data_IF_736237708005
#
_entry.id   IF_736237708005
#
_cell.length_a   1.000
_cell.length_b   1.000
_cell.length_c   1.000
_cell.angle_alpha   90.00
_cell.angle_beta   90.00
_cell.angle_gamma   90.00
#
_symmetry.space_group_name_H-M   'P 1'
#
loop_
_entity.id
_entity.type
_entity.pdbx_description
1 polymer ?
#
# COMPACT_ATOMS: atom_id res chain seq x y z
N UNK A 1 6.38 8.65 -8.48
CA UNK A 1 7.11 7.27 -8.68
C UNK A 1 7.78 7.57 -10.21
N UNK A 2 9.05 7.47 -10.34
CA UNK A 2 9.93 7.27 -11.38
C UNK A 2 10.80 6.26 -11.58
N UNK A 3 10.57 5.31 -12.41
CA UNK A 3 11.26 3.83 -12.99
C UNK A 3 10.70 2.86 -12.57
N UNK A 4 11.46 1.95 -12.40
CA UNK A 4 11.14 0.28 -12.22
C UNK A 4 12.42 0.07 -10.52
N UNK A 5 11.62 -0.68 -9.64
CA UNK A 5 12.34 -0.70 -8.27
C UNK A 5 10.94 -0.42 -7.37
N UNK A 6 11.58 -1.14 -6.03
CA UNK A 6 10.51 -0.95 -4.58
C UNK A 6 10.33 0.86 -4.56
N UNK A 7 8.79 1.19 -3.80
CA UNK A 7 8.80 2.07 -3.42
C UNK A 7 8.23 2.05 -2.00
N UNK A 8 8.84 2.97 -0.96
CA UNK A 8 8.02 3.38 0.55
C UNK A 8 7.06 3.75 0.63
N UNK A 9 6.01 4.25 1.40
CA UNK A 9 5.07 5.44 1.37
C UNK A 9 5.37 5.41 3.32
N UNK A 10 5.62 6.96 2.83
CA UNK A 10 5.85 7.10 4.27
C UNK A 10 4.36 7.13 5.57
N UNK A 11 4.37 6.76 6.50
CA UNK A 11 3.39 7.03 7.71
C UNK A 11 2.95 7.83 7.29
N UNK A 12 1.35 8.04 7.18
CA UNK A 12 0.71 9.39 7.47
C UNK A 12 -0.39 9.02 8.90
N UNK A 13 -0.86 10.04 9.12
CA UNK A 13 -2.07 10.20 10.44
C UNK A 13 -3.23 9.36 9.49
N UNK A 14 -3.43 9.56 8.60
CA UNK A 14 -4.72 9.17 7.92
C UNK A 14 -4.38 7.87 7.10
N UNK A 15 -3.14 7.14 7.25
CA UNK A 15 -2.62 5.57 7.15
C UNK A 15 -2.87 5.09 8.62
N UNK A 16 -2.91 5.74 9.33
CA UNK A 16 -2.98 5.10 10.95
C UNK A 16 -4.04 4.78 11.24
N UNK A 17 -5.38 6.25 11.06
CA UNK A 17 -6.72 5.78 11.22
C UNK A 17 -7.60 5.08 10.69
N UNK A 18 -6.77 4.61 8.87
CA UNK A 18 -7.61 3.64 8.30
C UNK A 18 -7.07 2.17 8.75
N UNK A 19 -5.74 1.91 9.21
CA UNK A 19 -5.58 0.57 9.75
C UNK A 19 -6.14 0.31 10.74
N UNK A 20 -6.52 1.23 11.62
CA UNK A 20 -7.03 1.26 13.16
C UNK A 20 -8.68 1.23 13.14
N UNK A 21 -9.64 1.81 11.81
CA UNK A 21 -10.73 1.65 11.47
C UNK A 21 -10.83 -0.06 11.20
N UNK A 22 -9.77 -0.53 10.13
CA UNK A 22 -9.95 -2.35 10.06
C UNK A 22 -9.89 -3.23 11.19
N UNK A 23 -9.30 -2.38 12.16
CA UNK A 23 -9.32 -3.53 13.43
C UNK A 23 -10.58 -3.09 14.01
N UNK A 24 -11.20 -1.80 13.96
CA UNK A 24 -12.56 -1.56 14.81
C UNK A 24 -14.33 -1.97 14.09
N UNK A 25 -14.03 -1.79 12.95
CA UNK A 25 -14.96 -2.96 12.22
C UNK A 25 -14.11 -3.96 11.35
N UNK A 26 -13.80 -5.22 11.64
CA UNK A 26 -13.28 -6.14 11.04
C UNK A 26 -14.23 -6.85 9.66
N UNK A 27 -15.27 -6.72 9.88
CA UNK A 27 -16.80 -7.08 9.00
C UNK A 27 -16.22 -5.84 7.55
N UNK A 28 -16.04 -4.70 7.72
CA UNK A 28 -15.86 -4.14 6.63
C UNK A 28 -14.91 -4.34 5.76
N UNK A 29 -14.87 -4.33 4.16
CA UNK A 29 -14.08 -4.72 3.10
C UNK A 29 -13.49 -3.42 2.85
N UNK A 30 -12.41 -3.11 3.56
CA UNK A 30 -12.06 -1.73 3.43
C UNK A 30 -10.70 -1.49 2.99
N UNK A 31 -10.12 -0.77 2.31
CA UNK A 31 -8.89 -0.91 1.69
C UNK A 31 -8.47 0.04 1.12
N UNK A 32 -7.27 0.32 0.04
CA UNK A 32 -6.52 1.35 -0.20
C UNK A 32 -6.18 0.99 -1.85
N UNK A 33 -6.23 2.03 -2.62
CA UNK A 33 -6.11 2.34 -3.94
C UNK A 33 -4.91 3.09 -4.15
N UNK A 34 -4.04 2.35 -5.01
CA UNK A 34 -2.71 3.48 -5.24
C UNK A 34 -2.81 3.87 -6.76
N UNK A 35 -2.90 5.61 -6.52
CA UNK A 35 -3.09 6.14 -7.60
C UNK A 35 -1.30 6.72 -8.45
N UNK A 36 -1.71 6.55 -9.84
CA UNK A 36 -0.31 7.36 -9.92
C UNK A 36 -0.99 8.87 -10.45
N UNK A 37 0.59 9.25 -11.00
CA UNK A 37 0.39 10.48 -11.55
C UNK A 37 -0.87 10.64 -13.01
N UNK A 38 -2.24 11.13 -12.96
CA UNK A 38 -2.74 10.46 -14.25
C UNK A 38 -2.96 11.50 -14.98
N UNK A 39 -1.90 12.76 -14.72
CA UNK A 39 -1.74 14.28 -15.52
C UNK A 39 -0.78 13.35 -16.79
N UNK A 40 0.12 12.75 -16.31
CA UNK A 40 1.28 12.20 -17.24
C UNK A 40 0.41 10.94 -18.53
N UNK A 41 1.14 11.26 -19.77
CA UNK A 41 1.15 10.12 -20.46
C UNK A 41 1.81 8.89 -19.99
N UNK A 42 1.57 7.83 -20.25
CA UNK A 42 2.26 6.42 -19.91
C UNK A 42 2.70 6.17 -18.31
N UNK A 43 1.66 6.92 -17.40
CA UNK A 43 2.54 7.08 -16.22
C UNK A 43 1.59 5.75 -15.36
N UNK A 44 1.13 4.28 -15.70
CA UNK A 44 1.00 3.15 -15.11
C UNK A 44 1.95 2.48 -15.09
N UNK A 45 1.85 1.25 -13.73
CA UNK A 45 3.09 1.03 -12.82
C UNK A 45 2.73 -0.15 -12.68
N UNK A 46 2.92 -1.49 -12.84
CA UNK A 46 2.87 -2.82 -12.20
C UNK A 46 3.50 -3.40 -10.98
N UNK A 47 2.81 -3.15 -9.74
CA UNK A 47 3.39 -4.14 -8.43
C UNK A 47 2.91 -5.16 -8.58
N UNK A 48 3.77 -6.32 -8.32
CA UNK A 48 3.66 -7.50 -7.78
C UNK A 48 2.48 -7.92 -7.21
N UNK A 49 2.14 -9.02 -7.06
CA UNK A 49 0.96 -9.40 -5.91
C UNK A 49 1.32 -9.65 -4.67
N UNK A 50 0.57 -10.06 -3.69
CA UNK A 50 0.72 -10.98 -2.22
C UNK A 50 1.45 -12.08 -2.96
N UNK A 51 0.43 -12.65 -3.77
CA UNK A 51 1.05 -14.70 -3.96
C UNK A 51 2.81 -14.82 -5.28
N UNK A 52 3.15 -13.62 -5.44
CA UNK A 52 4.29 -13.55 -6.16
C UNK A 52 5.30 -14.24 -5.43
N UNK A 53 6.00 -15.29 -6.51
CA UNK A 53 6.63 -16.72 -6.23
C UNK A 53 8.09 -16.11 -5.34
N UNK A 54 8.95 -15.11 -5.75
CA UNK A 54 9.82 -14.25 -5.00
C UNK A 54 9.22 -13.60 -3.85
N UNK A 55 9.30 -13.90 -3.00
CA UNK A 55 9.05 -12.88 -1.36
C UNK A 55 9.08 -11.36 -1.30
N UNK A 56 10.13 -11.42 -1.93
CA UNK A 56 10.95 -9.94 -1.47
C UNK A 56 10.31 -9.37 -2.25
N UNK A 57 9.69 -9.59 -3.05
CA UNK A 57 9.10 -8.45 -4.09
C UNK A 57 7.38 -8.62 -3.67
N UNK A 58 6.81 -9.05 -3.07
CA UNK A 58 5.84 -9.01 -2.31
C UNK A 58 5.17 -7.59 -1.32
N UNK A 59 4.32 -7.45 -1.71
CA UNK A 59 4.04 -5.97 -0.85
C UNK A 59 3.61 -5.98 0.38
N UNK A 60 4.29 -5.15 1.31
CA UNK A 60 4.35 -5.20 2.65
C UNK A 60 3.62 -3.83 3.16
N UNK A 61 2.81 -4.23 4.53
CA UNK A 61 2.30 -3.14 5.50
C UNK A 61 3.01 -3.54 6.41
N UNK A 62 3.39 -2.49 7.03
CA UNK A 62 4.48 -2.67 8.06
C UNK A 62 3.54 -1.38 9.38
N UNK A 63 3.46 -2.36 10.26
CA UNK A 63 2.54 -1.66 11.70
C UNK A 63 3.25 -1.89 12.76
N UNK A 64 3.81 -0.39 13.26
CA UNK A 64 4.60 -0.26 14.65
C UNK A 64 3.13 0.33 16.03
N UNK A 65 2.78 -0.63 16.62
CA UNK A 65 1.95 -0.86 17.69
C UNK A 65 2.22 -0.46 19.12
N UNK A 66 1.78 0.84 19.78
CA UNK A 66 1.81 0.33 21.01
C UNK A 66 0.98 0.03 21.90
N UNK A 67 1.37 -0.79 23.45
CA UNK A 67 0.86 -1.43 24.02
C UNK A 67 -0.16 -0.28 25.03
#
# INVERSE_FOLDING_TARGET
MKGAGSYTWESTDRLVTDVQGWLDDPAGNIGWLLLGDESQSRSAKRFDSRNHDTEQNRPVLVVNYVA
#
